data_IF_320414884022
#
_entry.id   IF_320414884022
#
_cell.length_a   1.000
_cell.length_b   1.000
_cell.length_c   1.000
_cell.angle_alpha   90.00
_cell.angle_beta   90.00
_cell.angle_gamma   90.00
#
_symmetry.space_group_name_H-M   'P 1'
#
loop_
_entity.id
_entity.type
_entity.pdbx_description
1 polymer ?
#
# COMPACT_ATOMS: atom_id res chain seq x y z
N UNK A 1 15.60 3.37 -17.33
CA UNK A 1 16.23 3.69 -15.86
C UNK A 1 15.74 2.74 -15.44
N UNK A 2 16.53 1.56 -14.90
CA UNK A 2 16.28 0.08 -14.65
C UNK A 2 16.63 0.86 -12.73
N UNK A 3 15.51 0.43 -12.00
CA UNK A 3 15.12 0.47 -10.55
C UNK A 3 16.19 -0.34 -9.98
N UNK A 4 16.63 -0.40 -8.78
CA UNK A 4 17.72 -1.29 -7.97
C UNK A 4 16.67 -2.33 -7.43
N UNK A 5 17.05 -3.55 -7.61
CA UNK A 5 16.00 -4.95 -7.25
C UNK A 5 15.95 -4.85 -5.81
N UNK A 6 14.80 -5.13 -5.49
CA UNK A 6 14.54 -5.69 -3.96
C UNK A 6 13.28 -6.61 -3.66
N UNK A 7 13.23 -7.26 -2.82
CA UNK A 7 12.22 -8.18 -1.97
C UNK A 7 11.87 -7.21 -1.62
N UNK A 8 10.64 -7.36 -1.81
CA UNK A 8 9.27 -6.51 -0.56
C UNK A 8 8.62 -7.58 0.26
N UNK A 9 8.77 -7.31 1.10
CA UNK A 9 7.62 -8.21 2.22
C UNK A 9 6.45 -7.47 2.75
N UNK A 10 5.13 -7.50 2.72
CA UNK A 10 3.87 -6.97 2.64
C UNK A 10 3.56 -7.72 4.01
N UNK A 11 3.08 -6.90 5.21
CA UNK A 11 2.18 -7.72 6.48
C UNK A 11 1.12 -7.03 6.71
N UNK A 12 -0.12 -7.48 6.61
CA UNK A 12 -1.70 -6.39 6.51
C UNK A 12 -2.43 -7.27 8.07
N UNK A 13 -2.61 -6.38 8.90
CA UNK A 13 -3.47 -7.05 10.11
C UNK A 13 -4.80 -5.90 9.60
N UNK A 14 -5.60 -6.84 9.37
CA UNK A 14 -7.38 -6.46 9.51
C UNK A 14 -7.81 -6.71 11.02
N UNK A 15 -8.81 -5.46 11.42
CA UNK A 15 -9.71 -6.00 12.53
C UNK A 15 -11.09 -5.10 12.46
N UNK A 16 -11.90 -5.97 12.24
CA UNK A 16 -13.00 -5.37 12.11
C UNK A 16 -14.15 -5.94 13.63
N UNK A 17 -14.76 -4.85 14.19
CA UNK A 17 -14.96 -5.42 15.73
C UNK A 17 -14.39 -6.33 16.64
N UNK A 18 -14.40 -7.53 16.85
CA UNK A 18 -13.83 -8.11 17.97
C UNK A 18 -12.60 -9.37 16.58
N UNK A 19 -13.18 -9.69 15.39
CA UNK A 19 -12.07 -10.60 14.35
C UNK A 19 -11.48 -9.57 13.89
N UNK A 20 -9.61 -10.32 13.69
CA UNK A 20 -8.69 -10.04 13.44
C UNK A 20 -8.11 -10.78 12.15
N UNK A 21 -7.84 -10.62 11.31
CA UNK A 21 -7.01 -11.12 10.46
C UNK A 21 -5.51 -10.93 9.97
N UNK A 22 -4.58 -11.67 9.88
CA UNK A 22 -3.14 -11.08 9.23
C UNK A 22 -2.97 -11.81 8.16
N UNK A 23 -2.36 -11.40 7.12
CA UNK A 23 -1.93 -11.52 5.76
C UNK A 23 -0.09 -10.87 5.56
N UNK A 24 0.36 -12.17 5.08
CA UNK A 24 1.49 -11.88 4.83
C UNK A 24 1.68 -12.37 3.23
N UNK A 25 2.46 -11.45 2.57
CA UNK A 25 3.26 -11.69 1.23
C UNK A 25 4.64 -11.49 0.50
N UNK A 26 5.23 -11.70 -0.42
CA UNK A 26 6.28 -11.54 -0.43
C UNK A 26 6.64 -11.48 -1.98
N UNK A 27 7.34 -10.41 -2.57
CA UNK A 27 7.56 -9.59 -3.72
C UNK A 27 8.64 -9.62 -4.26
N UNK A 28 9.19 -10.18 -5.61
CA UNK A 28 10.50 -8.87 -6.16
C UNK A 28 9.46 -8.25 -6.76
N UNK A 29 10.36 -6.77 -6.36
CA UNK A 29 10.32 -5.40 -7.00
C UNK A 29 11.42 -4.56 -7.08
N UNK A 30 10.87 -3.30 -7.60
CA UNK A 30 12.33 -2.47 -7.83
C UNK A 30 11.63 -1.20 -7.44
N UNK A 31 13.20 -0.53 -6.49
CA UNK A 31 13.25 0.26 -5.88
C UNK A 31 14.04 1.57 -6.82
N UNK A 32 13.06 2.84 -6.42
CA UNK A 32 14.11 4.07 -7.68
C UNK A 32 14.11 5.28 -6.24
N UNK A 33 15.08 5.80 -6.43
CA UNK A 33 14.94 7.16 -5.62
C UNK A 33 15.26 8.34 -6.54
N UNK A 34 14.14 9.10 -6.65
CA UNK A 34 14.44 10.64 -7.39
C UNK A 34 14.73 11.79 -6.42
N UNK A 35 15.12 11.78 -5.54
CA UNK A 35 15.59 13.02 -4.40
C UNK A 35 14.30 12.81 -3.66
N UNK A 36 13.27 14.46 -3.51
CA UNK A 36 12.04 14.38 -3.04
C UNK A 36 11.34 13.37 -2.88
N UNK A 37 10.79 12.38 -3.81
CA UNK A 37 10.12 11.35 -3.97
C UNK A 37 11.08 9.90 -4.49
N UNK A 38 10.42 8.97 -3.71
CA UNK A 38 11.14 7.09 -3.93
C UNK A 38 9.85 6.66 -4.38
N UNK A 39 10.24 5.91 -4.90
CA UNK A 39 9.33 4.52 -5.74
C UNK A 39 9.77 3.11 -5.36
N UNK A 40 8.45 2.56 -5.10
CA UNK A 40 8.87 1.05 -4.67
C UNK A 40 7.50 0.40 -5.76
N UNK A 41 7.86 0.06 -6.80
CA UNK A 41 6.93 -1.10 -7.82
C UNK A 41 7.03 -2.78 -7.70
N UNK A 42 5.76 -3.15 -7.74
CA UNK A 42 6.08 -4.74 -7.57
C UNK A 42 4.28 -5.28 -8.30
N UNK A 43 4.42 -6.40 -8.95
CA UNK A 43 3.75 -7.41 -9.42
C UNK A 43 2.92 -7.94 -8.48
N UNK A 44 1.25 -7.72 -8.56
CA UNK A 44 0.38 -8.37 -7.50
C UNK A 44 -0.15 -9.27 -8.44
N UNK A 45 -0.67 -10.92 -8.26
CA UNK A 45 -1.50 -11.94 -8.63
C UNK A 45 -2.71 -12.01 -7.72
N UNK A 46 -4.04 -11.70 -7.87
CA UNK A 46 -4.96 -12.21 -7.30
C UNK A 46 -5.03 -13.24 -6.85
N UNK A 47 -5.76 -14.13 -6.16
CA UNK A 47 -6.52 -15.12 -6.30
C UNK A 47 -7.12 -15.99 -7.47
N UNK A 48 -7.80 -14.63 -7.89
CA UNK A 48 -8.75 -14.82 -9.48
C UNK A 48 -7.64 -14.80 -10.98
N UNK A 49 -6.43 -14.65 -10.45
CA UNK A 49 -5.81 -14.73 -11.47
C UNK A 49 -5.30 -13.04 -12.11
N UNK A 50 -5.69 -12.54 -11.20
CA UNK A 50 -5.92 -10.86 -11.48
C UNK A 50 -4.58 -10.34 -11.85
N UNK A 51 -4.12 -9.74 -12.72
CA UNK A 51 -2.87 -8.67 -12.72
C UNK A 51 -2.74 -7.55 -12.32
N UNK A 52 -2.33 -7.06 -11.28
CA UNK A 52 -1.86 -5.51 -10.64
C UNK A 52 -0.56 -5.10 -10.31
N UNK A 53 -0.30 -3.96 -11.14
CA UNK A 53 1.05 -3.13 -11.22
C UNK A 53 0.62 -2.29 -9.97
N UNK A 54 1.65 -2.95 -9.00
CA UNK A 54 1.19 -1.91 -7.20
C UNK A 54 3.16 -1.12 -7.80
N UNK A 55 2.09 0.58 -7.67
CA UNK A 55 3.30 1.61 -7.28
C UNK A 55 3.00 2.07 -5.96
N UNK A 56 4.28 1.99 -5.41
CA UNK A 56 4.50 2.93 -3.57
C UNK A 56 5.24 3.87 -4.55
N UNK A 57 5.13 5.25 -3.90
CA UNK A 57 5.55 6.24 -3.99
C UNK A 57 5.49 7.02 -3.00
N UNK A 58 6.40 7.67 -1.76
CA UNK A 58 6.60 7.69 -0.96
C UNK A 58 7.59 9.23 -0.57
N UNK A 59 7.19 10.43 0.14
CA UNK A 59 8.02 11.50 0.51
C UNK A 59 7.91 11.64 1.99
N UNK A 60 8.22 12.56 2.43
CA UNK A 60 8.74 12.97 4.05
C UNK A 60 7.41 12.30 4.59
N UNK A 61 6.12 12.90 4.59
CA UNK A 61 4.79 12.36 5.56
C UNK A 61 3.96 12.10 4.60
N UNK A 62 4.48 11.67 3.16
CA UNK A 62 2.99 11.06 2.55
C UNK A 62 3.40 10.09 1.89
N UNK A 63 2.07 8.69 1.96
CA UNK A 63 2.52 7.71 0.65
C UNK A 63 1.25 7.45 -0.16
N UNK A 64 1.24 7.22 -1.24
CA UNK A 64 0.53 6.81 -2.17
C UNK A 64 0.79 5.67 -2.80
N UNK A 65 -0.72 4.49 -3.12
CA UNK A 65 -0.41 3.27 -3.16
C UNK A 65 -1.27 3.44 -4.81
N UNK A 66 -0.81 3.19 -5.73
CA UNK A 66 -1.63 3.38 -7.01
C UNK A 66 -1.88 1.66 -7.27
N UNK A 67 -2.65 1.43 -7.62
CA UNK A 67 -3.00 0.09 -8.29
C UNK A 67 -3.54 0.27 -9.53
N UNK A 68 -2.86 -0.48 -10.85
CA UNK A 68 -3.08 -0.61 -12.46
C UNK A 68 -3.49 -1.76 -12.43
N UNK A 69 -3.94 -2.52 -14.09
CA UNK A 69 -4.41 -3.29 -14.15
C UNK A 69 -5.86 -3.79 -14.40
N UNK A 70 -6.25 -4.85 -13.66
CA UNK A 70 -7.87 -5.24 -13.47
C UNK A 70 -8.56 -4.72 -12.15
N UNK A 71 -7.36 -4.35 -11.76
CA UNK A 71 -8.29 -3.35 -10.28
C UNK A 71 -7.09 -2.05 -10.53
N UNK A 72 -8.04 -1.08 -10.24
CA UNK A 72 -7.42 0.00 -10.09
C UNK A 72 -7.66 1.25 -9.17
N UNK A 73 -6.95 1.89 -8.21
CA UNK A 73 -7.08 2.53 -7.33
C UNK A 73 -6.04 3.03 -7.13
N UNK A 74 -6.34 4.40 -6.22
CA UNK A 74 -4.98 5.08 -5.83
C UNK A 74 -5.62 5.73 -4.36
N UNK A 75 -5.05 5.21 -3.73
CA UNK A 75 -4.47 5.51 -1.97
C UNK A 75 -3.94 6.68 -1.71
N UNK A 76 -4.26 7.75 -0.81
CA UNK A 76 -3.15 8.87 -0.37
C UNK A 76 -3.68 8.76 1.09
N UNK A 77 -2.13 8.11 1.82
CA UNK A 77 -2.05 8.52 2.96
C UNK A 77 -1.20 9.24 3.62
N UNK A 78 -1.64 10.02 4.12
CA UNK A 78 -0.93 11.24 5.40
C UNK A 78 -1.55 11.35 6.67
N UNK A 79 -0.78 11.29 7.93
CA UNK A 79 -1.14 11.59 8.85
C UNK A 79 -2.35 12.33 9.16
N UNK A 80 -3.54 11.71 10.10
CA UNK A 80 -4.92 12.86 10.33
C UNK A 80 -5.85 13.04 8.91
N UNK A 81 -4.79 12.76 8.02
CA UNK A 81 -5.76 12.87 6.88
C UNK A 81 -6.97 12.21 5.95
N UNK A 82 -8.07 12.18 5.60
CA UNK A 82 -9.56 11.42 5.65
C UNK A 82 -9.48 12.09 4.06
N UNK A 83 -9.33 10.63 3.17
CA UNK A 83 -9.48 10.94 1.52
C UNK A 83 -10.56 9.79 1.03
N UNK A 84 -11.36 10.24 0.37
CA UNK A 84 -12.02 9.87 -0.39
C UNK A 84 -11.38 8.50 -1.95
N UNK A 85 -11.49 7.81 -2.04
CA UNK A 85 -10.76 7.06 -3.29
C UNK A 85 -11.65 6.41 -4.27
N UNK A 86 -11.63 6.32 -5.30
CA UNK A 86 -12.30 5.37 -6.18
C UNK A 86 -11.21 3.74 -6.35
N UNK A 87 -12.44 2.62 -6.22
CA UNK A 87 -11.76 1.46 -6.23
C UNK A 87 -12.28 0.88 -7.33
N UNK A 88 -11.68 0.77 -8.06
CA UNK A 88 -12.26 0.19 -10.05
C UNK A 88 -12.14 -1.34 -9.95
N UNK A 89 -12.76 -2.31 -9.63
CA UNK A 89 -12.74 -3.67 -9.76
C UNK A 89 -14.08 -4.17 -11.50
N UNK A 90 -13.29 -5.10 -11.87
CA UNK A 90 -14.17 -5.62 -12.81
C UNK A 90 -15.45 -5.64 -12.84
N UNK A 91 -16.01 -5.69 -11.37
CA UNK A 91 -17.63 -6.20 -11.01
C UNK A 91 -18.57 -4.49 -10.91
N UNK A 92 -17.70 -3.61 -10.65
CA UNK A 92 -17.81 -2.54 -10.47
C UNK A 92 -17.00 -1.50 -10.04
N UNK A 93 -17.38 0.50 -10.02
CA UNK A 93 -16.74 1.34 -8.92
C UNK A 93 -17.25 1.13 -7.67
N UNK A 94 -16.00 1.06 -6.83
CA UNK A 94 -16.45 1.38 -5.33
C UNK A 94 -16.03 2.68 -4.90
N UNK A 95 -16.85 3.38 -4.14
CA UNK A 95 -16.01 4.48 -2.79
C UNK A 95 -15.40 4.26 -1.67
N UNK A 96 -14.57 4.35 -1.24
CA UNK A 96 -13.81 3.58 -0.22
C UNK A 96 -13.13 5.04 0.29
N UNK A 97 -13.27 5.22 1.90
CA UNK A 97 -12.99 6.29 2.66
C UNK A 97 -11.58 5.78 3.20
N UNK A 98 -10.48 6.87 3.37
CA UNK A 98 -9.48 6.11 4.60
C UNK A 98 -9.15 7.05 5.10
N UNK A 99 -9.26 6.94 6.70
CA UNK A 99 -9.03 7.61 7.52
C UNK A 99 -7.44 7.50 7.82
N UNK A 100 -6.44 8.14 7.83
CA UNK A 100 -4.64 8.05 8.03
C UNK A 100 -4.54 8.11 9.22
N UNK A 101 -4.24 7.05 10.61
CA UNK A 101 -4.06 7.17 11.91
C UNK A 101 -2.28 7.48 11.94
N UNK A 102 -2.06 6.95 11.26
CA UNK A 102 -0.66 7.07 11.53
C UNK A 102 0.49 6.71 9.99
N UNK A 103 1.52 7.38 9.82
CA UNK A 103 2.35 6.90 8.49
C UNK A 103 3.77 7.00 9.30
N UNK A 104 4.10 6.16 9.45
CA UNK A 104 5.75 6.29 9.40
C UNK A 104 7.07 5.48 8.10
N UNK A 105 8.04 6.39 8.04
CA UNK A 105 8.65 6.00 6.78
C UNK A 105 10.06 5.69 6.92
N UNK A 106 10.81 4.87 7.13
CA UNK A 106 12.20 4.88 7.82
C UNK A 106 12.70 3.87 6.25
N UNK A 107 14.12 4.99 5.95
CA UNK A 107 15.06 4.32 5.48
C UNK A 107 16.43 4.28 5.26
N UNK A 108 17.11 3.28 5.15
CA UNK A 108 18.19 3.47 5.94
C UNK A 108 19.01 2.85 4.61
N UNK A 109 20.02 2.37 4.08
CA UNK A 109 21.33 2.25 3.07
C UNK A 109 20.60 1.24 2.29
N UNK A 110 20.26 -0.14 3.00
CA UNK A 110 19.88 -1.08 2.08
C UNK A 110 18.41 -1.63 2.68
N UNK A 111 17.57 -0.85 3.07
CA UNK A 111 16.16 -1.29 4.08
C UNK A 111 15.46 0.07 3.74
N UNK A 112 14.43 -0.66 3.63
CA UNK A 112 12.91 0.32 3.50
C UNK A 112 11.87 -0.04 4.46
N UNK A 113 11.63 0.59 5.05
CA UNK A 113 10.46 0.67 6.48
C UNK A 113 9.08 0.92 5.78
N UNK A 114 7.95 0.65 5.83
CA UNK A 114 6.61 1.45 5.74
C UNK A 114 5.84 1.33 6.40
N UNK A 115 5.07 2.07 7.57
CA UNK A 115 3.80 1.21 8.62
C UNK A 115 2.80 2.52 8.29
N UNK A 116 1.73 1.74 7.60
CA UNK A 116 0.81 2.69 7.42
C UNK A 116 -0.33 2.19 8.41
N UNK A 117 -1.24 2.99 9.51
CA UNK A 117 -2.05 2.57 10.11
C UNK A 117 -3.43 3.56 9.79
N UNK A 118 -4.63 2.95 9.56
CA UNK A 118 -5.43 3.47 8.72
C UNK A 118 -6.91 3.00 9.31
N UNK A 119 -8.27 3.58 9.23
CA UNK A 119 -9.56 3.10 8.78
C UNK A 119 -9.82 2.85 7.47
N UNK A 120 -10.45 1.83 7.35
CA UNK A 120 -11.61 1.66 5.62
C UNK A 120 -12.51 1.74 5.91
N UNK A 121 -13.14 2.26 5.53
CA UNK A 121 -14.91 3.21 5.38
C UNK A 121 -15.35 2.87 3.91
N UNK A 122 -16.21 1.59 3.74
CA UNK A 122 -16.77 1.27 2.36
C UNK A 122 -18.31 0.93 2.73
N UNK A 123 -19.22 1.56 3.52
CA UNK A 123 -20.30 1.62 3.70
C UNK A 123 -20.85 0.79 4.80
N UNK A 124 -20.49 0.22 5.50
CA UNK A 124 -20.30 -0.10 6.82
C UNK A 124 -19.56 -0.35 8.00
N UNK A 125 -19.15 -0.95 8.93
CA UNK A 125 -18.64 -0.83 10.01
C UNK A 125 -16.66 -0.11 9.36
N UNK A 126 -16.10 0.90 10.59
CA UNK A 126 -14.89 0.62 9.36
C UNK A 126 -14.09 -0.29 9.89
N UNK A 127 -12.94 -0.39 8.98
CA UNK A 127 -11.91 -1.96 9.33
C UNK A 127 -11.03 -1.01 9.64
N UNK A 128 -9.96 -1.35 10.83
CA UNK A 128 -9.01 -1.10 11.09
C UNK A 128 -7.71 -1.71 10.76
N UNK A 129 -7.06 -1.50 9.76
CA UNK A 129 -6.00 -1.95 8.45
C UNK A 129 -4.50 -1.30 9.41
N UNK A 130 -3.56 -2.02 9.36
CA UNK A 130 -2.22 -1.96 9.58
C UNK A 130 -1.39 -2.56 8.70
N UNK A 131 -0.92 -1.83 7.81
CA UNK A 131 0.60 -2.54 6.75
C UNK A 131 1.60 -1.72 7.00
N UNK A 132 2.58 -3.11 7.55
CA UNK A 132 4.17 -2.94 7.29
C UNK A 132 4.55 -3.55 5.94
N UNK A 133 5.39 -2.49 5.19
CA UNK A 133 6.03 -3.05 3.71
C UNK A 133 7.50 -2.93 4.63
N UNK A 134 8.12 -3.52 4.28
CA UNK A 134 9.75 -4.08 4.09
C UNK A 134 10.30 -4.46 2.88
N UNK A 135 10.91 -3.50 2.13
CA UNK A 135 11.94 -3.52 0.92
C UNK A 135 13.47 -3.55 1.27
N UNK A 136 13.82 -4.80 0.87
CA UNK A 136 15.79 -5.02 0.74
C UNK A 136 15.84 -4.92 -0.23
N UNK A 137 16.85 -3.98 -0.31
CA UNK A 137 17.91 -3.55 -1.76
C UNK A 137 19.32 -4.51 -1.87
N UNK A 138 19.08 -5.02 -3.50
CA UNK A 138 19.94 -5.77 -4.28
C UNK A 138 21.08 -5.06 -3.82
#
# INVERSE_FOLDING_TARGET
>A
MTGTKCNIKLCSKQKMGHESETTNEEYVGSFIDRGSKRYLSYNRVMPEGQKVDCLISFEHNKLTLTQKGDIQSKLEFAPGARTRNAYNTPMGMMTIVVHTKRLVIEQKDTEINLLIDYDLEAGGEPINTVIEIKATLE
#
